data_IF_628937429701
#
_entry.id   IF_628937429701
#
_cell.length_a   1.000
_cell.length_b   1.000
_cell.length_c   1.000
_cell.angle_alpha   90.00
_cell.angle_beta   90.00
_cell.angle_gamma   90.00
#
_symmetry.space_group_name_H-M   'P 1'
#
loop_
_entity.id
_entity.type
_entity.pdbx_description
1 polymer ?
#
# COMPACT_ATOMS: atom_id res chain seq x y z
N UNK A 1 0.19 -5.78 -16.78
CA UNK A 1 -0.69 -4.76 -17.87
C UNK A 1 -1.14 -5.25 -19.14
N UNK A 2 -0.77 -6.74 -19.63
CA UNK A 2 -1.57 -6.92 -20.72
C UNK A 2 -2.74 -7.72 -20.82
N UNK A 3 -3.04 -8.00 -19.51
CA UNK A 3 -4.64 -8.51 -19.10
C UNK A 3 -5.23 -7.57 -18.79
N UNK A 4 -5.32 -6.08 -18.82
CA UNK A 4 -5.90 -4.89 -18.31
C UNK A 4 -6.44 -4.57 -16.69
N UNK A 5 -5.67 -5.31 -16.04
CA UNK A 5 -6.47 -5.39 -14.64
C UNK A 5 -5.21 -4.38 -14.02
N UNK A 6 -5.77 -3.68 -13.00
CA UNK A 6 -4.84 -2.45 -11.92
C UNK A 6 -3.83 -3.20 -11.43
N UNK A 7 -2.88 -2.82 -11.26
CA UNK A 7 -1.75 -3.04 -10.54
C UNK A 7 -1.40 -2.74 -9.38
N UNK A 8 -1.52 -3.19 -8.11
CA UNK A 8 -1.24 -3.13 -6.96
C UNK A 8 -0.01 -3.04 -6.88
N UNK A 9 1.39 -2.13 -6.29
CA UNK A 9 2.54 -2.16 -5.37
C UNK A 9 2.77 -1.50 -4.66
N UNK A 10 4.28 -2.16 -3.86
CA UNK A 10 4.22 -1.91 -2.22
C UNK A 10 5.66 -0.91 -2.77
N UNK A 11 5.77 0.57 -1.92
CA UNK A 11 6.92 1.41 -1.86
C UNK A 11 7.58 1.69 -0.89
N UNK A 12 8.81 1.86 -0.59
CA UNK A 12 9.45 2.03 0.41
C UNK A 12 10.93 3.11 -0.10
N UNK A 13 11.19 4.16 0.90
CA UNK A 13 12.19 4.40 0.89
C UNK A 13 13.95 3.96 1.45
N UNK A 14 14.54 4.29 0.68
CA UNK A 14 15.79 3.93 0.64
C UNK A 14 16.79 4.78 1.91
N UNK A 15 18.32 4.47 2.14
CA UNK A 15 18.91 5.47 3.24
C UNK A 15 19.42 6.69 2.32
N UNK A 16 18.87 6.25 1.27
CA UNK A 16 20.01 7.75 0.26
C UNK A 16 18.78 8.60 0.42
N UNK A 17 17.82 7.97 0.32
CA UNK A 17 15.86 8.93 -0.44
C UNK A 17 15.68 8.11 -1.77
N UNK A 18 15.72 6.98 -1.98
CA UNK A 18 15.54 6.72 -3.44
C UNK A 18 14.10 5.90 -2.90
N UNK A 19 12.88 6.22 -4.03
CA UNK A 19 11.86 4.67 -3.72
C UNK A 19 12.07 4.44 -4.69
N UNK A 20 11.67 2.92 -4.07
CA UNK A 20 12.03 1.73 -4.54
C UNK A 20 10.55 0.50 -4.47
N UNK A 21 10.34 -0.24 -5.15
CA UNK A 21 9.27 -1.20 -5.60
C UNK A 21 9.30 -2.45 -4.49
N UNK A 22 9.03 -2.74 -3.27
CA UNK A 22 8.69 -3.38 -2.61
C UNK A 22 8.38 -3.53 -1.22
N UNK A 23 7.90 -5.04 -1.48
CA UNK A 23 6.76 -5.71 -0.30
C UNK A 23 7.21 -5.37 1.13
N UNK A 24 8.10 -6.79 1.34
CA UNK A 24 8.15 -7.15 2.95
C UNK A 24 8.85 -5.88 3.73
N UNK A 25 8.90 -6.18 4.70
CA UNK A 25 9.53 -5.51 5.61
C UNK A 25 10.88 -5.24 6.41
N UNK A 26 11.37 -6.42 5.44
CA UNK A 26 12.59 -6.97 5.58
C UNK A 26 13.03 -7.66 4.37
N UNK A 27 13.94 -8.00 3.82
CA UNK A 27 14.89 -8.47 2.38
C UNK A 27 14.92 -9.71 2.94
N UNK A 28 14.81 -10.38 3.96
CA UNK A 28 15.00 -11.83 4.57
C UNK A 28 14.09 -13.23 3.58
N UNK A 29 12.57 -12.90 3.11
CA UNK A 29 12.41 -13.42 1.76
C UNK A 29 12.52 -13.34 0.19
N UNK A 30 12.84 -12.48 0.45
CA UNK A 30 13.01 -11.83 -1.26
C UNK A 30 14.47 -12.29 -1.76
N UNK A 31 15.25 -11.69 -0.48
CA UNK A 31 16.47 -11.58 -0.78
C UNK A 31 17.38 -12.32 0.19
N UNK A 32 17.37 -13.34 0.73
CA UNK A 32 17.94 -13.99 1.91
C UNK A 32 18.67 -13.16 3.00
N UNK A 33 18.16 -11.52 3.29
CA UNK A 33 19.31 -10.70 3.91
C UNK A 33 18.17 -10.16 5.16
N UNK A 34 18.34 -10.15 6.39
CA UNK A 34 17.76 -9.65 7.33
C UNK A 34 17.95 -8.00 7.22
N UNK A 35 18.37 -7.74 6.75
CA UNK A 35 18.11 -6.01 6.65
C UNK A 35 16.71 -5.46 5.87
N UNK A 36 16.54 -4.23 6.15
CA UNK A 36 15.48 -3.20 5.86
C UNK A 36 16.08 -2.82 4.40
N UNK A 37 15.16 -2.14 3.53
CA UNK A 37 15.31 -1.09 2.75
C UNK A 37 15.96 -0.02 3.10
N UNK A 38 15.62 0.49 4.19
CA UNK A 38 15.71 1.53 4.53
C UNK A 38 17.21 1.71 5.29
N UNK A 39 17.85 0.60 5.61
CA UNK A 39 19.24 0.19 6.28
C UNK A 39 20.22 0.43 4.73
N UNK A 40 19.94 0.56 3.48
CA UNK A 40 20.77 0.22 2.36
C UNK A 40 20.54 1.65 1.20
N UNK A 41 21.41 2.00 1.17
CA UNK A 41 21.88 2.70 -0.50
C UNK A 41 21.42 1.72 -1.37
N UNK A 42 20.07 3.09 -2.51
CA UNK A 42 20.13 2.04 -4.21
C UNK A 42 20.79 1.36 -4.34
N UNK A 43 22.45 1.58 -4.38
CA UNK A 43 23.67 1.45 -5.63
C UNK A 43 24.15 -0.11 -4.13
N UNK A 44 24.09 -0.25 -2.84
CA UNK A 44 23.93 -1.11 -1.65
C UNK A 44 22.89 -2.54 -2.30
N UNK A 45 21.67 -1.82 -2.28
CA UNK A 45 20.73 -2.98 -2.69
C UNK A 45 20.78 -3.94 -3.88
N UNK A 46 21.26 -2.78 -5.36
CA UNK A 46 21.61 -3.64 -6.23
C UNK A 46 22.72 -4.81 -5.99
N UNK A 47 23.12 -5.14 -5.11
CA UNK A 47 23.99 -6.58 -5.06
C UNK A 47 23.03 -7.76 -4.62
N UNK A 48 21.83 -7.30 -4.57
CA UNK A 48 20.72 -8.40 -3.80
C UNK A 48 20.09 -8.85 -5.50
N UNK A 49 19.39 -9.70 -5.24
CA UNK A 49 18.39 -10.39 -6.42
C UNK A 49 16.88 -10.81 -5.99
N UNK A 50 16.09 -10.90 -6.16
CA UNK A 50 14.74 -11.28 -5.69
C UNK A 50 14.43 -12.46 -6.19
N UNK A 51 14.65 -13.31 -5.10
CA UNK A 51 14.28 -14.84 -5.23
C UNK A 51 15.39 -15.38 -5.75
N UNK A 52 14.73 -16.61 -6.65
CA UNK A 52 15.84 -17.02 -7.41
C UNK A 52 16.41 -16.85 -8.84
N UNK A 53 15.60 -15.49 -9.32
CA UNK A 53 15.60 -14.89 -10.34
C UNK A 53 17.01 -13.72 -10.28
N UNK A 54 17.06 -13.25 -11.92
CA UNK A 54 18.27 -12.18 -11.87
C UNK A 54 18.16 -11.04 -11.76
N UNK A 55 16.67 -10.28 -11.38
CA UNK A 55 15.54 -9.40 -11.18
C UNK A 55 16.25 -8.46 -9.88
N UNK A 56 16.06 -7.36 -10.16
CA UNK A 56 16.76 -6.30 -8.98
C UNK A 56 15.92 -6.01 -8.50
N UNK A 57 15.69 -5.18 -7.18
CA UNK A 57 15.05 -4.13 -6.26
C UNK A 57 14.59 -2.93 -7.15
N UNK A 58 13.50 -2.62 -8.28
CA UNK A 58 13.66 -1.84 -8.70
C UNK A 58 13.29 -0.05 -8.21
N UNK A 59 13.69 0.91 -8.58
CA UNK A 59 13.04 1.89 -8.50
C UNK A 59 11.23 2.71 -9.15
N UNK A 60 10.92 2.66 -8.25
CA UNK A 60 9.68 3.55 -8.79
C UNK A 60 9.52 4.30 -10.19
N UNK A 61 9.97 4.77 -10.43
CA UNK A 61 10.31 5.50 -11.59
C UNK A 61 10.56 4.50 -12.77
N UNK A 62 11.26 3.30 -12.83
CA UNK A 62 11.19 2.48 -13.72
C UNK A 62 10.28 1.12 -13.73
N UNK A 63 9.32 1.43 -12.97
CA UNK A 63 8.11 0.15 -12.66
C UNK A 63 7.33 1.89 -13.51
N UNK A 64 7.25 2.76 -13.43
CA UNK A 64 6.13 3.55 -13.71
C UNK A 64 6.69 3.82 -15.05
N UNK A 65 7.75 3.98 -16.03
CA UNK A 65 7.88 3.64 -17.39
C UNK A 65 7.27 2.27 -17.82
N UNK A 66 7.71 1.22 -17.12
CA UNK A 66 7.21 0.46 -18.09
C UNK A 66 6.10 -0.41 -17.63
N UNK A 67 5.30 0.28 -17.02
CA UNK A 67 3.33 0.61 -17.04
C UNK A 67 2.98 1.42 -18.14
N UNK A 68 4.12 2.40 -17.89
CA UNK A 68 3.42 3.76 -18.69
C UNK A 68 2.25 4.39 -19.18
N UNK A 69 1.37 4.11 -18.24
CA UNK A 69 0.19 4.60 -17.97
C UNK A 69 -1.12 3.66 -18.70
N UNK A 70 -0.71 2.55 -19.20
CA UNK A 70 -1.52 1.39 -19.79
C UNK A 70 -2.49 0.89 -18.75
N UNK A 71 -2.28 1.32 -17.53
CA UNK A 71 -3.28 0.23 -16.59
C UNK A 71 -3.23 0.98 -15.16
N UNK A 72 -4.15 1.13 -14.62
CA UNK A 72 -4.18 2.37 -13.11
C UNK A 72 -3.38 1.26 -12.40
N UNK A 73 -2.90 1.97 -11.21
CA UNK A 73 -1.99 1.90 -10.30
C UNK A 73 -2.48 1.93 -8.70
N UNK A 74 -2.43 1.09 -8.02
CA UNK A 74 -2.86 0.91 -6.78
C UNK A 74 -1.72 1.36 -6.14
N UNK A 75 -0.97 2.55 -5.48
CA UNK A 75 0.42 2.47 -4.70
C UNK A 75 0.11 2.32 -3.16
N UNK A 76 1.00 1.02 -2.70
CA UNK A 76 1.11 1.52 -1.41
C UNK A 76 2.25 2.51 -0.66
N UNK A 77 2.26 3.21 0.25
CA UNK A 77 3.24 3.68 0.82
C UNK A 77 3.30 2.90 2.39
N UNK A 78 4.65 2.42 2.45
CA UNK A 78 5.11 2.29 3.29
C UNK A 78 5.66 3.21 4.50
N UNK A 79 4.98 3.31 5.64
CA UNK A 79 5.27 4.50 6.33
C UNK A 79 5.41 3.94 8.02
N UNK A 80 6.64 3.45 8.41
CA UNK A 80 6.45 2.71 9.48
C UNK A 80 6.69 3.17 10.53
N UNK A 81 6.67 4.72 10.47
CA UNK A 81 6.46 5.68 11.66
C UNK A 81 5.93 7.22 11.32
N UNK A 82 6.73 8.17 11.63
CA UNK A 82 6.16 9.55 11.46
C UNK A 82 6.60 10.90 10.47
N UNK A 83 8.01 9.76 9.89
CA UNK A 83 8.97 10.49 8.76
C UNK A 83 7.65 10.43 7.56
N UNK A 84 7.87 11.88 7.12
CA UNK A 84 6.83 11.61 5.92
C UNK A 84 8.17 11.72 4.47
N UNK A 85 9.10 11.68 5.08
CA UNK A 85 9.96 11.47 3.60
C UNK A 85 10.03 10.51 2.55
N UNK A 86 9.12 9.32 2.70
CA UNK A 86 8.74 8.55 1.56
C UNK A 86 7.61 8.81 0.88
N UNK A 87 6.89 9.52 1.45
CA UNK A 87 5.21 10.16 0.88
C UNK A 87 5.96 11.71 -0.35
N UNK A 88 6.91 12.25 0.30
CA UNK A 88 7.89 13.58 -0.52
C UNK A 88 8.38 12.93 -1.92
N UNK A 89 9.09 12.02 -1.36
CA UNK A 89 9.71 10.96 -2.49
C UNK A 89 8.83 10.70 -3.82
N UNK A 90 7.64 10.12 -2.73
CA UNK A 90 6.79 9.52 -3.71
C UNK A 90 6.05 10.96 -4.80
N UNK A 91 5.35 11.89 -4.09
CA UNK A 91 5.44 13.01 -4.52
C UNK A 91 6.12 13.21 -5.87
N UNK A 92 7.57 13.32 -5.56
CA UNK A 92 8.29 13.85 -7.04
C UNK A 92 8.72 12.93 -7.73
N UNK A 93 8.50 11.47 -7.55
CA UNK A 93 8.63 10.38 -8.43
C UNK A 93 7.24 10.38 -9.58
N UNK A 94 5.79 10.81 -9.09
CA UNK A 94 4.61 11.24 -10.02
C UNK A 94 5.14 12.27 -10.75
N UNK A 95 5.81 12.90 -10.35
CA UNK A 95 5.86 13.85 -11.55
C UNK A 95 5.63 14.32 -12.74
N UNK A 96 4.68 14.15 -13.63
CA UNK A 96 4.67 13.62 -15.04
C UNK A 96 4.27 12.50 -15.36
N UNK A 97 3.70 11.83 -14.25
CA UNK A 97 3.55 10.64 -14.77
C UNK A 97 1.73 11.00 -15.20
N UNK A 98 1.23 10.65 -16.10
CA UNK A 98 -0.26 10.75 -16.69
C UNK A 98 -1.12 9.80 -16.74
N UNK A 99 -0.53 8.56 -16.20
CA UNK A 99 -1.62 7.46 -15.99
C UNK A 99 -2.44 7.33 -14.92
N UNK A 100 -3.10 6.95 -14.79
CA UNK A 100 -4.15 6.85 -13.85
C UNK A 100 -3.65 6.06 -13.00
N UNK A 101 -3.78 6.81 -11.23
CA UNK A 101 -3.04 6.19 -10.16
C UNK A 101 -3.79 6.78 -9.01
N UNK A 102 -3.91 5.64 -7.46
CA UNK A 102 -4.20 5.91 -6.40
C UNK A 102 -3.50 5.55 -5.18
N UNK A 103 -3.27 5.99 -4.36
CA UNK A 103 -2.32 5.60 -3.00
C UNK A 103 -3.00 4.69 -1.79
N UNK A 104 -2.55 4.15 -0.72
CA UNK A 104 -3.46 3.83 -0.06
C UNK A 104 -2.11 3.51 0.98
N UNK A 105 -2.20 3.32 2.50
CA UNK A 105 -1.39 3.35 3.43
C UNK A 105 -1.85 2.92 4.56
N UNK A 106 -1.38 1.72 5.24
CA UNK A 106 -1.81 1.78 6.95
C UNK A 106 -1.78 2.95 7.35
N UNK A 107 -0.45 3.62 7.55
CA UNK A 107 -0.57 4.78 8.24
C UNK A 107 -1.37 6.08 7.97
N UNK A 108 -2.27 6.57 8.42
CA UNK A 108 -2.89 7.14 8.12
C UNK A 108 -2.69 9.05 7.71
N UNK A 109 -1.60 9.22 8.75
CA UNK A 109 -0.78 10.67 8.35
C UNK A 109 -0.13 10.36 6.91
N UNK A 110 0.43 9.02 6.22
CA UNK A 110 0.57 9.68 4.89
C UNK A 110 -0.64 9.80 3.96
N UNK A 111 -1.92 9.67 4.52
CA UNK A 111 -2.91 10.02 3.90
C UNK A 111 -3.02 11.06 4.27
N UNK A 112 -3.07 11.94 5.30
CA UNK A 112 -3.26 13.16 5.52
C UNK A 112 -1.70 14.35 4.84
N UNK A 113 -0.63 13.99 4.42
CA UNK A 113 0.30 13.99 3.77
C UNK A 113 -0.16 14.77 2.43
N UNK A 114 -0.50 13.56 1.57
CA UNK A 114 -0.67 13.36 0.32
C UNK A 114 -2.13 13.60 0.26
N UNK A 115 -3.19 14.31 0.78
CA UNK A 115 -4.71 15.06 0.80
C UNK A 115 -4.03 16.53 1.01
N UNK A 116 -2.20 17.30 1.85
CA UNK A 116 -2.49 18.28 1.61
C UNK A 116 -1.49 18.61 0.18
N UNK A 117 -0.46 17.74 0.04
CA UNK A 117 0.31 18.26 -1.24
C UNK A 117 -0.07 17.43 -2.38
N UNK A 118 -1.07 16.64 -2.59
CA UNK A 118 -1.17 16.06 -3.96
C UNK A 118 -2.96 15.70 -3.66
N UNK A 119 -3.23 16.96 -3.55
CA UNK A 119 -4.85 16.71 -3.36
C UNK A 119 -6.05 16.01 -4.55
N UNK A 120 -5.66 16.26 -5.35
CA UNK A 120 -5.94 15.01 -6.92
C UNK A 120 -6.15 13.46 -6.82
N UNK A 121 -5.06 13.28 -5.84
CA UNK A 121 -4.76 11.45 -5.92
C UNK A 121 -5.89 11.29 -4.62
N UNK A 122 -6.52 10.51 -5.27
CA UNK A 122 -7.38 9.28 -4.37
C UNK A 122 -6.40 8.62 -3.29
N UNK A 123 -7.03 8.43 -2.04
CA UNK A 123 -6.20 8.02 -1.31
C UNK A 123 -7.16 6.88 -0.61
N UNK A 124 -6.33 5.30 0.11
CA UNK A 124 -7.12 4.45 0.49
C UNK A 124 -6.84 4.29 1.94
N UNK A 125 -7.29 3.58 2.85
CA UNK A 125 -6.59 3.75 4.21
C UNK A 125 -7.04 2.01 4.46
N UNK A 126 -5.21 1.50 4.47
CA UNK A 126 -5.37 -0.04 4.58
C UNK A 126 -5.61 -0.08 5.92
N UNK A 127 -6.59 -1.45 6.22
CA UNK A 127 -6.57 -2.22 7.79
C UNK A 127 -7.70 -3.39 7.62
N UNK A 128 -7.32 -3.80 8.87
CA UNK A 128 -7.66 -5.04 9.19
C UNK A 128 -7.49 -5.31 10.60
N UNK A 129 -7.09 -6.77 10.73
CA UNK A 129 -6.37 -7.13 11.91
C UNK A 129 -4.95 -7.04 12.06
N UNK A 130 -4.41 -6.24 13.04
CA UNK A 130 -2.98 -6.23 13.23
C UNK A 130 -2.45 -7.82 14.02
N UNK A 131 -1.11 -8.43 14.24
CA UNK A 131 -0.59 -9.11 14.59
C UNK A 131 -0.41 -8.78 15.81
N UNK A 132 -0.32 -10.15 17.11
CA UNK A 132 0.42 -9.36 18.53
C UNK A 132 1.69 -8.82 18.48
N UNK A 133 2.48 -9.31 17.38
CA UNK A 133 3.52 -9.59 16.91
C UNK A 133 3.91 -8.23 16.27
N UNK A 134 2.95 -7.00 15.89
CA UNK A 134 2.85 -5.77 15.20
C UNK A 134 3.97 -5.05 16.20
N UNK A 135 4.65 -4.45 16.17
CA UNK A 135 5.20 -3.22 17.48
C UNK A 135 4.46 -2.22 17.51
N UNK A 136 2.62 -2.41 16.81
CA UNK A 136 2.09 -0.94 17.10
C UNK A 136 1.41 -1.25 18.53
N UNK A 137 1.33 -0.28 18.99
CA UNK A 137 0.74 -0.42 20.68
C UNK A 137 -0.88 -0.53 20.70
N UNK A 138 -1.04 -1.42 21.69
CA UNK A 138 -2.42 -1.92 21.57
C UNK A 138 -3.97 -1.02 21.38
N UNK A 139 -3.83 0.07 21.54
CA UNK A 139 -5.04 0.65 21.83
C UNK A 139 -5.07 1.80 20.42
N UNK A 140 -3.55 1.76 19.13
CA UNK A 140 -3.69 2.20 18.07
C UNK A 140 -3.80 0.98 17.28
N UNK A 141 -3.67 -0.21 16.83
CA UNK A 141 -4.44 -1.51 16.54
C UNK A 141 -5.50 -1.11 17.19
N UNK A 142 -6.43 -1.63 17.55
CA UNK A 142 -8.11 -1.10 17.88
C UNK A 142 -8.65 -0.03 17.41
N UNK A 143 -7.83 1.03 17.23
CA UNK A 143 -8.47 2.57 16.86
C UNK A 143 -8.06 2.03 15.07
N UNK A 144 -6.99 1.70 14.68
CA UNK A 144 -6.49 1.60 13.02
C UNK A 144 -8.04 0.26 12.59
N UNK A 145 -7.94 -1.10 13.53
CA UNK A 145 -8.81 -1.49 12.72
C UNK A 145 -10.55 -1.20 12.73
N UNK A 146 -10.55 -0.62 13.52
CA UNK A 146 -12.16 0.29 13.53
C UNK A 146 -12.40 1.72 12.77
N UNK A 147 -11.24 1.40 11.98
CA UNK A 147 -11.06 2.76 10.93
C UNK A 147 -11.12 4.32 11.82
N UNK A 148 -10.82 4.02 13.35
CA UNK A 148 -11.22 5.58 14.17
C UNK A 148 -10.33 6.74 13.63
N UNK A 149 -9.28 6.23 13.00
CA UNK A 149 -8.19 7.14 12.43
C UNK A 149 -8.36 7.73 10.90
N UNK A 150 -9.73 7.26 10.29
CA UNK A 150 -9.86 7.86 9.19
C UNK A 150 -10.34 9.38 9.59
N UNK A 151 -10.59 9.86 10.63
CA UNK A 151 -10.58 11.56 10.47
C UNK A 151 -9.87 12.23 10.39
N UNK A 152 -8.45 11.60 10.61
CA UNK A 152 -6.68 11.95 10.07
C UNK A 152 -6.65 12.07 9.15
N UNK A 153 -6.89 10.83 8.36
CA UNK A 153 -6.74 10.52 6.69
C UNK A 153 -7.53 11.34 5.45
N UNK A 154 -8.69 11.06 6.19
CA UNK A 154 -9.82 11.19 4.99
C UNK A 154 -9.66 10.52 4.01
N UNK A 155 -9.67 9.34 4.03
CA UNK A 155 -10.05 8.99 3.05
C UNK A 155 -10.89 8.60 1.90
N UNK A 156 -10.52 8.40 0.53
CA UNK A 156 -11.40 8.56 0.05
C UNK A 156 -12.06 7.09 -0.52
N UNK A 157 -11.50 5.87 0.15
CA UNK A 157 -11.60 4.49 0.22
C UNK A 157 -10.85 3.77 0.98
N UNK A 158 -11.43 2.55 1.36
CA UNK A 158 -10.32 1.83 2.20
C UNK A 158 -10.49 0.57 2.06
N UNK A 159 -9.32 0.15 1.63
CA UNK A 159 -8.73 -1.14 1.76
C UNK A 159 -8.80 -1.94 2.95
N UNK A 160 -9.36 -3.26 3.06
CA UNK A 160 -9.94 -3.61 4.51
C UNK A 160 -9.74 -4.98 4.14
N UNK A 161 -9.23 -5.85 5.02
CA UNK A 161 -8.45 -7.68 5.27
C UNK A 161 -10.24 -8.05 5.12
N UNK A 162 -10.48 -8.74 4.09
CA UNK A 162 -11.88 -9.38 3.98
C UNK A 162 -12.04 -10.50 5.11
N UNK A 163 -11.61 -10.81 5.39
CA UNK A 163 -11.52 -11.72 6.85
C UNK A 163 -12.27 -11.59 7.83
N UNK A 164 -11.83 -9.76 8.18
CA UNK A 164 -12.59 -9.31 9.64
C UNK A 164 -13.77 -8.36 9.02
N UNK A 165 -14.23 -8.44 7.85
CA UNK A 165 -15.13 -7.56 7.50
C UNK A 165 -16.39 -7.62 8.36
N UNK A 166 -16.59 -8.27 9.48
CA UNK A 166 -17.94 -8.08 10.50
C UNK A 166 -17.51 -7.03 11.71
N UNK A 167 -16.28 -6.62 11.43
CA UNK A 167 -15.58 -5.39 12.28
C UNK A 167 -16.80 -4.23 12.37
N UNK A 168 -17.07 -4.28 13.46
CA UNK A 168 -18.37 -2.99 13.86
C UNK A 168 -17.99 -1.56 12.66
N UNK A 169 -16.38 -1.25 13.12
CA UNK A 169 -16.15 0.35 12.35
C UNK A 169 -16.12 0.10 11.16
N UNK A 170 -15.76 -1.10 10.60
CA UNK A 170 -15.98 -1.48 9.00
C UNK A 170 -17.50 -1.39 8.33
N UNK A 171 -18.34 -1.95 9.03
CA UNK A 171 -19.47 -2.22 9.07
C UNK A 171 -20.57 -0.42 9.43
N UNK A 172 -19.49 0.36 9.99
CA UNK A 172 -20.12 1.82 10.70
C UNK A 172 -19.88 2.96 9.31
N UNK A 173 -18.82 2.08 8.98
CA UNK A 173 -18.21 3.53 7.74
C UNK A 173 -19.15 2.95 6.57
N UNK A 174 -19.24 1.54 6.17
CA UNK A 174 -19.97 1.40 5.09
C UNK A 174 -21.42 1.40 5.12
N UNK A 175 -22.00 1.81 6.04
CA UNK A 175 -23.80 1.53 6.46
C UNK A 175 -23.37 3.85 6.35
N UNK A 176 -22.56 4.42 7.14
CA UNK A 176 -22.71 5.72 7.47
C UNK A 176 -22.69 6.46 6.17
N UNK A 177 -20.82 5.89 5.76
CA UNK A 177 -20.57 7.16 4.85
C UNK A 177 -20.46 6.71 3.68
N UNK A 178 -20.71 5.39 3.26
CA UNK A 178 -21.02 4.44 2.08
C UNK A 178 -19.78 4.46 1.30
N UNK A 179 -18.80 4.53 2.21
CA UNK A 179 -17.00 4.67 1.53
C UNK A 179 -16.77 3.70 0.80
N UNK A 180 -16.09 3.90 -0.81
CA UNK A 180 -15.66 2.79 -1.49
C UNK A 180 -15.01 1.69 -0.31
N UNK A 181 -15.39 0.52 -0.80
CA UNK A 181 -14.27 -0.67 0.07
C UNK A 181 -13.76 -1.66 -0.77
N UNK A 182 -12.25 -1.75 -1.13
CA UNK A 182 -11.48 -2.80 -1.44
C UNK A 182 -11.60 -4.36 -0.60
N UNK A 183 -11.03 -5.50 -1.18
CA UNK A 183 -11.14 -6.05 0.05
C UNK A 183 -9.59 -7.22 -0.65
N UNK A 184 -9.24 -7.39 0.25
CA UNK A 184 -7.60 -7.73 0.30
C UNK A 184 -7.15 -8.75 1.49
N UNK A 185 -6.13 -10.30 1.20
CA UNK A 185 -5.87 -10.34 -0.33
C UNK A 185 -7.02 -11.36 -0.50
N UNK A 186 -7.42 -10.80 -1.97
CA UNK A 186 -8.50 -12.81 -2.33
C UNK A 186 -7.16 -13.27 -3.31
N UNK A 187 -7.40 -14.34 -2.61
CA UNK A 187 -6.35 -15.43 -3.34
C UNK A 187 -7.33 -16.64 -4.35
N UNK A 188 -8.50 -17.02 -3.99
CA UNK A 188 -9.56 -17.72 -4.97
C UNK A 188 -10.29 -17.24 -5.48
N UNK A 189 -11.11 -18.09 -6.42
CA UNK A 189 -12.49 -17.39 -7.05
C UNK A 189 -13.80 -17.58 -5.84
N UNK A 190 -13.50 -18.76 -4.77
CA UNK A 190 -14.18 -19.06 -3.77
C UNK A 190 -14.64 -17.82 -2.76
N UNK A 191 -12.87 -17.23 -2.81
CA UNK A 191 -12.92 -15.95 -1.93
C UNK A 191 -13.41 -14.55 -2.69
N UNK A 192 -13.08 -14.81 -3.66
CA UNK A 192 -13.78 -13.73 -4.40
C UNK A 192 -15.37 -13.52 -4.50
N UNK A 193 -16.12 -14.59 -4.74
CA UNK A 193 -17.57 -14.70 -4.74
C UNK A 193 -17.86 -14.29 -3.50
N UNK A 194 -17.92 -14.18 -2.14
CA UNK A 194 -17.94 -14.30 -0.81
C UNK A 194 -17.86 -12.60 -0.71
N UNK A 195 -16.43 -11.94 -1.13
CA UNK A 195 -16.11 -10.75 -1.15
C UNK A 195 -16.52 -10.03 -1.59
N UNK A 196 -17.18 -9.99 -3.27
CA UNK A 196 -17.82 -9.25 -4.00
C UNK A 196 -19.64 -8.45 -3.20
N UNK A 197 -20.04 -9.26 -2.31
CA UNK A 197 -21.07 -8.96 -2.23
C UNK A 197 -20.65 -7.62 -0.89
N UNK A 198 -19.44 -7.85 -0.02
CA UNK A 198 -19.49 -6.66 1.01
C UNK A 198 -18.59 -5.57 0.23
N UNK A 199 -17.52 -5.54 -0.93
CA UNK A 199 -16.87 -5.25 -1.27
C UNK A 199 -17.47 -4.67 -2.61
N UNK A 200 -16.39 -3.48 -2.97
CA UNK A 200 -16.47 -2.84 -4.65
C UNK A 200 -15.39 -3.39 -5.16
N UNK A 201 -14.29 -3.39 -4.98
CA UNK A 201 -13.29 -4.16 -5.78
C UNK A 201 -12.37 -5.07 -4.40
N UNK A 202 -11.72 -5.72 -5.65
CA UNK A 202 -10.35 -6.72 -4.41
C UNK A 202 -9.16 -6.43 -5.22
N UNK A 203 -8.12 -6.82 -4.12
CA UNK A 203 -6.83 -6.94 -4.65
C UNK A 203 -6.13 -8.30 -4.35
N UNK A 204 -6.01 -8.86 -5.72
CA UNK A 204 -5.98 -10.36 -5.61
C UNK A 204 -4.46 -10.72 -5.69
N UNK A 205 -3.79 -12.01 -5.55
CA UNK A 205 -2.30 -12.41 -5.78
C UNK A 205 -2.98 -13.95 -6.49
N UNK A 206 -1.79 -13.80 -8.01
CA UNK A 206 -2.01 -15.27 -8.46
C UNK A 206 -0.94 -15.93 -7.80
#
# INVERSE_FOLDING_TARGET
AEQGYAIELDIQITKDGRIVVFHDDTMKRMCGNEGKISDYTYEELQQFHLGDSTEKIPLLREVLQTVDGRVPLLIEIKMPGLSTAVCAGFQKEMEGYTGMFCMESFNSLALRWCRRHMPQTLRGQLSGRFSKDDKVHLILRIMARHLMLNFIGKPDFIAYDHRYADCPGFLIDRMLFRTPAFAWTVKDEHVYNRTRKKFDAAIFEH
#
